data_IF_995512010322
#
_entry.id   IF_995512010322
#
_cell.length_a   1.000
_cell.length_b   1.000
_cell.length_c   1.000
_cell.angle_alpha   90.00
_cell.angle_beta   90.00
_cell.angle_gamma   90.00
#
_symmetry.space_group_name_H-M   'P 1'
#
loop_
_entity.id
_entity.type
_entity.pdbx_description
1 polymer ?
#
# COMPACT_ATOMS: atom_id res chain seq x y z
N UNK A 1 47.64 -24.22 -69.24
CA UNK A 1 46.42 -24.28 -68.62
C UNK A 1 46.53 -24.18 -67.22
N UNK A 2 45.62 -23.52 -66.49
CA UNK A 2 45.13 -22.83 -65.11
C UNK A 2 46.43 -23.66 -64.40
N UNK A 3 45.78 -22.27 -63.14
CA UNK A 3 46.18 -22.36 -61.42
C UNK A 3 44.85 -22.84 -61.19
N UNK A 4 44.64 -23.42 -60.09
CA UNK A 4 43.32 -23.44 -59.00
C UNK A 4 43.72 -23.25 -57.76
N UNK A 5 43.85 -21.91 -57.07
CA UNK A 5 43.99 -21.65 -55.20
C UNK A 5 42.62 -21.75 -55.03
N UNK A 6 42.33 -22.58 -54.03
CA UNK A 6 40.77 -22.42 -53.44
C UNK A 6 41.13 -21.44 -52.22
N UNK A 7 40.87 -19.91 -52.68
CA UNK A 7 40.64 -18.96 -51.51
C UNK A 7 39.20 -19.58 -50.64
N UNK A 8 39.11 -20.00 -49.42
CA UNK A 8 37.84 -19.43 -49.04
C UNK A 8 37.64 -18.40 -48.68
N UNK A 9 36.56 -17.89 -48.74
CA UNK A 9 35.93 -16.14 -48.53
C UNK A 9 35.25 -16.56 -47.50
N UNK A 10 35.42 -16.25 -46.31
CA UNK A 10 35.35 -16.09 -44.86
C UNK A 10 34.51 -14.50 -45.01
N UNK A 11 32.74 -14.64 -45.05
CA UNK A 11 31.84 -13.66 -45.25
C UNK A 11 31.88 -13.98 -43.13
N UNK A 12 32.89 -12.46 -43.08
CA UNK A 12 32.38 -12.18 -41.65
C UNK A 12 31.49 -10.99 -41.85
N UNK A 13 30.13 -11.46 -41.74
CA UNK A 13 29.38 -10.11 -40.75
C UNK A 13 29.91 -9.37 -39.85
N UNK A 14 29.39 -8.44 -39.66
CA UNK A 14 29.99 -7.36 -38.64
C UNK A 14 28.77 -7.83 -37.27
N UNK A 15 29.71 -8.60 -36.30
CA UNK A 15 28.92 -9.04 -35.28
C UNK A 15 28.43 -7.62 -34.68
N UNK A 16 27.18 -7.26 -34.62
CA UNK A 16 26.47 -6.25 -34.00
C UNK A 16 27.18 -6.24 -32.77
N UNK A 17 28.30 -5.09 -32.03
CA UNK A 17 28.39 -4.58 -31.18
C UNK A 17 27.43 -3.85 -30.52
N UNK A 18 26.40 -4.54 -29.67
CA UNK A 18 25.65 -3.69 -29.03
C UNK A 18 26.30 -3.51 -27.52
N UNK A 19 26.73 -2.21 -27.82
CA UNK A 19 27.79 -1.96 -26.11
C UNK A 19 26.93 -2.35 -25.48
N UNK A 20 27.83 -3.43 -24.13
CA UNK A 20 27.24 -3.66 -22.84
C UNK A 20 27.45 -2.22 -22.11
N UNK A 21 28.41 -1.40 -22.54
CA UNK A 21 28.88 -0.32 -21.93
C UNK A 21 27.64 0.87 -21.43
N UNK A 22 26.44 0.84 -22.33
CA UNK A 22 25.27 1.96 -22.12
C UNK A 22 24.03 1.35 -21.79
N UNK A 23 23.91 0.00 -21.15
CA UNK A 23 22.93 -0.91 -20.56
C UNK A 23 23.26 -0.31 -19.20
N UNK A 24 21.36 -0.01 -18.79
CA UNK A 24 20.98 0.54 -17.49
C UNK A 24 21.00 -0.87 -16.54
N UNK A 25 22.02 -0.42 -15.67
CA UNK A 25 22.60 -1.99 -14.46
C UNK A 25 21.44 -2.36 -13.34
N UNK A 26 20.86 -2.96 -12.77
CA UNK A 26 20.26 -2.90 -11.32
C UNK A 26 20.41 -1.72 -10.26
N UNK A 27 21.68 -1.75 -10.38
CA UNK A 27 22.87 -1.08 -9.13
C UNK A 27 22.27 0.49 -9.72
N UNK A 28 22.43 0.62 -10.87
CA UNK A 28 21.98 2.43 -11.02
C UNK A 28 20.72 2.80 -10.84
N UNK A 29 19.59 2.00 -11.05
CA UNK A 29 18.02 2.19 -10.67
C UNK A 29 17.91 2.30 -9.56
N UNK A 30 18.85 1.54 -8.24
CA UNK A 30 18.86 0.87 -6.99
C UNK A 30 19.35 2.52 -6.33
N UNK A 31 20.29 2.77 -7.08
CA UNK A 31 21.40 3.78 -6.21
C UNK A 31 20.19 5.30 -6.95
N UNK A 32 19.48 5.48 -7.89
CA UNK A 32 18.16 6.62 -7.86
C UNK A 32 17.14 6.16 -7.35
N UNK A 33 16.97 5.47 -6.60
CA UNK A 33 15.50 5.22 -5.77
C UNK A 33 16.04 5.16 -4.16
N UNK A 34 16.82 4.78 -4.00
CA UNK A 34 17.55 5.14 -2.72
C UNK A 34 17.62 6.41 -2.31
N UNK A 35 17.96 7.37 -3.24
CA UNK A 35 18.06 9.36 -3.25
C UNK A 35 16.50 9.24 -2.97
N UNK A 36 15.56 8.67 -3.73
CA UNK A 36 14.36 9.29 -3.92
C UNK A 36 13.30 8.32 -2.35
N UNK A 37 14.11 7.34 -2.08
CA UNK A 37 13.53 7.37 -0.75
C UNK A 37 14.24 7.59 0.05
N UNK A 38 15.56 8.30 0.56
CA UNK A 38 15.90 8.90 1.33
C UNK A 38 15.58 10.24 1.57
N UNK A 39 15.08 11.07 0.39
CA UNK A 39 14.07 12.13 0.43
C UNK A 39 12.53 12.17 1.10
N UNK A 40 11.89 10.71 0.73
CA UNK A 40 10.59 10.98 1.13
C UNK A 40 10.84 10.53 3.27
N UNK A 41 11.83 9.92 3.65
CA UNK A 41 12.27 9.82 4.83
C UNK A 41 12.23 11.07 5.84
N UNK A 42 13.17 12.09 4.63
CA UNK A 42 14.02 13.16 5.33
C UNK A 42 12.81 14.21 5.13
N UNK A 43 11.99 13.87 4.42
CA UNK A 43 10.82 15.03 4.28
C UNK A 43 11.49 15.97 3.81
N UNK A 44 12.50 15.76 2.48
CA UNK A 44 12.60 16.86 1.40
C UNK A 44 12.05 16.85 0.22
N UNK A 45 11.16 17.52 0.00
CA UNK A 45 10.87 18.20 -1.38
C UNK A 45 11.90 18.26 -2.54
N UNK A 46 12.64 18.83 -2.01
CA UNK A 46 13.99 18.84 -2.82
C UNK A 46 14.88 17.99 -3.79
N UNK A 47 15.40 17.08 -2.55
CA UNK A 47 15.91 16.06 -2.90
C UNK A 47 14.91 15.05 -3.57
N UNK A 48 13.79 14.90 -3.13
CA UNK A 48 13.23 14.09 -4.08
C UNK A 48 12.87 14.23 -5.56
N UNK A 49 12.41 15.97 -5.94
CA UNK A 49 12.21 16.39 -7.18
C UNK A 49 13.27 16.28 -7.92
N UNK A 50 14.80 16.10 -7.53
CA UNK A 50 16.13 16.30 -7.97
C UNK A 50 16.45 14.60 -8.50
N UNK A 51 15.63 13.68 -8.16
CA UNK A 51 15.37 12.19 -8.85
C UNK A 51 14.50 12.42 -10.21
N UNK A 52 14.05 13.46 -10.43
CA UNK A 52 12.70 13.38 -11.59
C UNK A 52 13.07 13.91 -12.66
N UNK A 53 13.18 13.34 -14.11
CA UNK A 53 13.11 14.23 -15.36
C UNK A 53 13.10 15.85 -14.95
N UNK A 54 14.00 16.63 -15.22
CA UNK A 54 13.61 18.28 -15.48
C UNK A 54 12.87 18.08 -16.11
N UNK A 55 12.55 17.97 -16.82
CA UNK A 55 11.58 18.36 -18.13
C UNK A 55 10.20 17.69 -18.05
N UNK A 56 9.94 16.95 -16.77
CA UNK A 56 9.00 16.24 -16.94
C UNK A 56 7.76 17.16 -16.02
N UNK A 57 7.25 17.78 -16.49
CA UNK A 57 6.68 19.49 -15.42
C UNK A 57 5.70 18.57 -14.96
N UNK A 58 4.67 17.39 -15.40
CA UNK A 58 3.30 17.16 -14.96
C UNK A 58 3.21 16.23 -13.97
N UNK A 59 4.77 15.25 -14.05
CA UNK A 59 5.37 14.22 -13.25
C UNK A 59 5.86 14.87 -11.92
N UNK A 60 7.10 16.16 -12.33
CA UNK A 60 7.04 16.34 -10.86
C UNK A 60 6.16 17.45 -10.37
N UNK A 61 4.83 18.13 -10.83
CA UNK A 61 3.89 18.61 -10.42
C UNK A 61 2.84 17.54 -9.52
N UNK A 62 2.86 16.39 -9.91
CA UNK A 62 1.63 15.08 -9.39
C UNK A 62 2.36 14.96 -8.04
N UNK A 63 4.07 14.61 -8.43
CA UNK A 63 4.99 14.04 -7.03
C UNK A 63 5.08 15.02 -6.20
N UNK A 64 5.05 15.91 -6.27
CA UNK A 64 5.46 17.30 -5.43
C UNK A 64 3.62 17.52 -4.23
N UNK A 65 2.87 17.11 -5.45
CA UNK A 65 1.36 17.15 -4.45
C UNK A 65 1.54 15.52 -3.44
N UNK A 66 1.92 14.57 -4.20
CA UNK A 66 2.27 13.54 -3.71
C UNK A 66 3.07 13.32 -2.02
N UNK A 67 3.93 13.85 -2.19
CA UNK A 67 4.94 14.17 -1.11
C UNK A 67 4.11 14.93 0.05
N UNK A 68 3.23 15.98 -0.67
CA UNK A 68 2.45 17.06 0.62
C UNK A 68 1.32 16.44 1.14
N UNK A 69 0.71 15.45 0.08
CA UNK A 69 -0.09 14.61 0.58
C UNK A 69 0.44 13.52 1.89
N UNK A 70 1.56 12.92 1.97
CA UNK A 70 1.71 12.10 2.72
C UNK A 70 3.14 12.96 3.30
N UNK A 71 2.36 13.82 3.56
CA UNK A 71 3.67 14.73 4.68
C UNK A 71 3.28 14.16 6.32
N UNK A 72 1.89 14.50 6.88
CA UNK A 72 2.03 13.76 8.54
C UNK A 72 2.16 12.62 8.35
N UNK A 73 1.84 11.79 7.65
CA UNK A 73 2.14 10.22 8.01
C UNK A 73 3.45 9.59 8.45
N UNK A 74 3.31 9.17 9.37
CA UNK A 74 4.47 8.84 10.35
C UNK A 74 5.39 7.74 9.40
N UNK A 75 6.01 7.46 8.65
CA UNK A 75 6.56 6.39 7.86
C UNK A 75 8.28 6.53 8.61
N UNK A 76 8.02 5.12 8.81
CA UNK A 76 9.50 4.16 9.60
C UNK A 76 10.16 3.99 8.06
N UNK A 77 10.02 3.55 7.33
CA UNK A 77 10.57 2.84 6.31
C UNK A 77 9.87 3.41 5.02
N UNK A 78 10.69 3.77 3.99
CA UNK A 78 10.48 3.63 2.75
C UNK A 78 11.53 3.24 1.49
N UNK A 79 11.46 2.13 0.71
CA UNK A 79 12.48 1.26 0.02
C UNK A 79 11.78 1.17 -1.17
N UNK A 80 12.20 0.58 -2.26
CA UNK A 80 12.30 0.01 -3.63
C UNK A 80 13.29 -0.83 -3.68
N UNK A 81 12.16 -1.98 -4.11
CA UNK A 81 13.06 -3.09 -4.57
C UNK A 81 12.64 -3.72 -6.14
N UNK A 82 14.06 -3.29 -7.28
CA UNK A 82 13.88 -3.46 -8.55
C UNK A 82 13.44 -5.45 -8.55
N UNK A 83 12.25 -5.41 -8.75
CA UNK A 83 12.03 -6.73 -9.63
C UNK A 83 12.02 -7.14 -11.13
N UNK A 84 11.89 -6.17 -11.99
CA UNK A 84 12.48 -6.97 -13.25
C UNK A 84 12.83 -5.34 -14.32
N UNK A 85 13.42 -5.91 -15.16
CA UNK A 85 14.11 -4.53 -16.45
C UNK A 85 13.30 -4.67 -17.37
N UNK A 86 11.97 -4.28 -18.03
CA UNK A 86 11.26 -5.08 -18.64
C UNK A 86 11.82 -4.77 -19.77
N UNK A 87 12.37 -3.04 -20.27
CA UNK A 87 12.41 -2.79 -21.51
C UNK A 87 13.83 -1.90 -21.33
N UNK A 88 14.78 -1.30 -22.28
CA UNK A 88 15.74 -0.62 -22.25
C UNK A 88 16.35 -0.56 -23.36
N UNK A 89 16.89 0.85 -24.55
CA UNK A 89 17.61 0.94 -25.18
C UNK A 89 19.05 1.97 -24.73
N UNK A 90 19.35 2.05 -23.72
CA UNK A 90 20.90 2.85 -23.05
C UNK A 90 20.48 4.48 -22.87
N UNK A 91 19.45 4.74 -23.27
CA UNK A 91 18.94 6.36 -22.91
C UNK A 91 17.43 6.20 -22.15
N UNK A 92 16.90 4.98 -22.04
CA UNK A 92 15.79 4.63 -21.52
C UNK A 92 15.17 3.15 -20.80
N UNK A 93 14.88 3.43 -19.99
CA UNK A 93 14.59 1.68 -19.04
C UNK A 93 12.95 1.97 -19.00
N UNK A 94 12.03 1.08 -19.14
CA UNK A 94 10.90 0.42 -17.78
C UNK A 94 11.53 -0.51 -17.27
N UNK A 95 11.37 -0.17 -15.77
CA UNK A 95 11.11 -1.26 -14.76
C UNK A 95 9.86 -1.32 -13.96
N UNK A 96 9.86 -2.47 -13.38
CA UNK A 96 9.34 -2.93 -12.63
C UNK A 96 9.80 -2.70 -10.66
N UNK A 97 8.95 -2.27 -10.19
CA UNK A 97 9.35 -1.87 -8.60
C UNK A 97 8.37 -2.31 -7.57
N UNK A 98 8.79 -2.50 -6.43
CA UNK A 98 8.04 -2.83 -5.29
C UNK A 98 8.27 -1.99 -4.43
N UNK A 99 7.39 -0.67 -3.89
CA UNK A 99 7.67 0.13 -2.61
C UNK A 99 7.02 -0.54 -2.33
N UNK A 100 8.54 -0.41 -0.98
CA UNK A 100 7.66 -0.99 -0.02
C UNK A 100 7.61 -0.03 1.73
N UNK A 101 6.87 0.01 2.18
CA UNK A 101 7.10 1.24 3.25
C UNK A 101 6.56 0.82 4.76
N UNK A 102 6.74 1.15 6.06
CA UNK A 102 6.28 1.14 7.18
C UNK A 102 5.68 1.97 7.92
N UNK A 103 4.37 2.56 8.61
CA UNK A 103 4.04 3.68 9.26
C UNK A 103 4.87 3.35 11.04
N UNK A 104 5.50 4.19 11.67
CA UNK A 104 6.56 4.06 12.87
C UNK A 104 5.31 3.66 13.79
N UNK A 105 5.84 2.43 15.04
CA UNK A 105 4.85 2.12 15.74
C UNK A 105 3.64 1.26 15.73
N UNK A 106 3.45 0.88 14.38
CA UNK A 106 2.39 0.30 13.60
C UNK A 106 2.56 -1.10 13.02
N UNK A 107 3.43 -1.03 12.13
CA UNK A 107 3.87 -1.75 10.83
C UNK A 107 4.79 -2.42 12.00
N UNK A 108 4.94 -4.13 11.58
CA UNK A 108 6.21 -4.76 12.19
C UNK A 108 6.62 -5.40 11.19
N UNK A 109 5.86 -5.65 9.66
CA UNK A 109 6.58 -5.83 8.58
C UNK A 109 6.35 -4.30 7.65
N UNK A 110 7.01 -4.71 6.19
CA UNK A 110 6.34 -3.61 5.33
C UNK A 110 5.22 -4.05 4.64
N UNK A 111 4.11 -3.00 4.12
CA UNK A 111 2.85 -2.86 2.82
C UNK A 111 3.91 -2.65 1.55
N UNK A 112 3.42 -3.80 0.97
CA UNK A 112 4.41 -3.94 -0.67
C UNK A 112 3.65 -3.66 -1.94
N UNK A 113 3.39 -2.39 -2.40
CA UNK A 113 2.39 -2.26 -3.86
C UNK A 113 3.93 -1.93 -4.79
N UNK A 114 3.24 -2.52 -6.01
CA UNK A 114 3.94 -2.91 -7.14
C UNK A 114 3.56 -1.80 -8.20
N UNK A 115 4.91 -0.69 -8.93
CA UNK A 115 4.68 0.16 -9.15
C UNK A 115 5.80 -0.16 -10.52
N UNK A 116 5.32 0.22 -12.33
CA UNK A 116 6.28 0.45 -13.12
C UNK A 116 6.52 1.72 -13.34
N UNK A 117 7.97 2.07 -13.08
CA UNK A 117 8.61 3.38 -13.90
C UNK A 117 9.28 3.11 -14.77
N UNK A 118 9.32 4.66 -15.52
CA UNK A 118 9.78 4.51 -16.71
C UNK A 118 11.50 5.77 -16.20
N UNK A 119 12.33 5.24 -16.63
CA UNK A 119 13.61 6.15 -16.49
C UNK A 119 14.02 6.83 -17.94
N UNK A 120 14.55 7.90 -17.77
CA UNK A 120 15.55 8.24 -18.53
C UNK A 120 16.88 8.59 -18.62
N UNK A 121 17.83 8.61 -19.04
CA UNK A 121 19.10 9.36 -18.81
C UNK A 121 19.78 10.26 -19.46
N UNK A 122 20.28 10.74 -18.32
CA UNK A 122 20.80 12.46 -19.22
C UNK A 122 22.23 12.72 -18.58
N UNK A 123 22.99 12.76 -19.63
CA UNK A 123 24.70 12.46 -19.15
C UNK A 123 25.06 10.89 -18.57
N UNK A 124 25.38 11.36 -17.46
CA UNK A 124 25.70 10.24 -16.40
C UNK A 124 24.66 9.56 -15.32
N UNK A 125 23.58 10.19 -15.31
CA UNK A 125 22.62 9.90 -14.36
C UNK A 125 21.16 9.61 -14.77
N UNK A 126 20.90 8.67 -14.08
CA UNK A 126 19.14 8.33 -14.69
C UNK A 126 18.24 9.26 -13.44
N UNK A 127 16.91 9.71 -14.22
CA UNK A 127 15.96 10.13 -13.67
C UNK A 127 14.86 9.16 -13.75
N UNK A 128 13.99 9.32 -13.22
CA UNK A 128 12.29 8.81 -12.97
C UNK A 128 11.82 9.80 -13.86
N UNK A 129 11.16 9.28 -15.27
CA UNK A 129 10.45 10.06 -16.33
C UNK A 129 8.80 9.80 -16.15
N UNK A 130 8.43 8.48 -15.60
CA UNK A 130 6.95 8.43 -15.41
C UNK A 130 7.11 7.16 -13.79
N UNK A 131 5.88 7.22 -13.07
CA UNK A 131 5.35 6.73 -12.26
C UNK A 131 4.38 6.32 -11.89
N UNK A 132 3.68 5.03 -12.22
CA UNK A 132 2.46 4.72 -11.99
C UNK A 132 2.35 3.57 -11.35
N UNK A 133 1.20 3.10 -11.09
CA UNK A 133 0.77 1.57 -10.13
C UNK A 133 1.24 0.99 -11.46
N UNK A 134 1.57 -0.81 -11.35
CA UNK A 134 1.44 -1.44 -11.94
C UNK A 134 -0.05 -1.82 -12.32
N UNK A 135 -0.19 -2.81 -12.87
CA UNK A 135 -1.44 -3.71 -13.73
C UNK A 135 -1.88 -4.50 -12.56
N UNK A 136 -3.20 -4.17 -11.93
CA UNK A 136 -3.81 -4.28 -10.88
C UNK A 136 -3.00 -4.57 -9.68
N UNK A 137 -2.58 -3.62 -9.10
CA UNK A 137 -2.07 -2.68 -7.79
C UNK A 137 -2.80 -1.80 -7.08
N UNK A 138 -3.37 -2.00 -6.09
CA UNK A 138 -3.76 -1.02 -5.58
C UNK A 138 -3.93 0.33 -5.24
N UNK A 139 -4.62 1.42 -5.36
CA UNK A 139 -3.93 2.99 -4.75
C UNK A 139 -3.80 2.77 -3.41
N UNK A 140 -2.55 3.93 -3.30
CA UNK A 140 -2.74 4.42 -1.95
C UNK A 140 -3.63 5.79 -1.61
N UNK A 141 -3.34 5.56 -0.13
CA UNK A 141 -4.78 6.42 0.96
C UNK A 141 -4.14 8.35 0.09
N UNK A 142 -2.93 8.12 -0.11
CA UNK A 142 -2.24 9.81 -0.60
C UNK A 142 -2.07 10.09 -2.03
N UNK A 143 -2.46 9.17 -2.70
CA UNK A 143 -3.09 9.49 -3.89
C UNK A 143 -4.06 10.07 -4.00
N UNK A 144 -4.98 9.64 -3.51
CA UNK A 144 -6.57 9.91 -2.98
C UNK A 144 -6.87 11.70 -2.93
N UNK A 145 -5.98 12.02 -2.09
CA UNK A 145 -5.69 13.48 -1.15
C UNK A 145 -5.02 13.83 -0.11
N UNK A 146 -4.75 15.13 0.57
CA UNK A 146 -4.17 15.03 1.61
C UNK A 146 -4.47 14.76 2.41
N UNK A 147 -3.70 13.89 3.53
CA UNK A 147 -3.76 12.64 4.17
C UNK A 147 -3.83 13.21 5.68
N UNK A 148 -5.20 13.65 6.14
CA UNK A 148 -5.16 14.20 7.61
C UNK A 148 -4.93 12.76 8.53
N UNK A 149 -4.21 12.85 9.69
CA UNK A 149 -3.69 12.23 10.57
C UNK A 149 -3.85 12.03 11.89
N UNK A 150 -5.20 11.12 12.76
CA UNK A 150 -5.35 11.50 13.89
C UNK A 150 -4.59 10.02 14.69
N UNK A 151 -3.78 10.68 15.43
CA UNK A 151 -3.79 9.47 16.37
C UNK A 151 -4.45 9.30 17.56
N UNK A 152 -4.96 7.89 18.09
CA UNK A 152 -6.08 7.49 19.30
C UNK A 152 -4.24 6.82 20.19
N UNK A 153 -5.25 6.36 21.88
CA UNK A 153 -4.18 5.93 22.36
C UNK A 153 -3.67 4.23 21.77
N UNK A 154 -4.56 3.56 20.89
CA UNK A 154 -4.38 2.58 20.28
C UNK A 154 -4.88 2.83 18.64
N UNK A 155 -4.84 3.38 18.10
CA UNK A 155 -5.11 3.67 16.84
C UNK A 155 -4.03 5.06 16.16
N UNK A 156 -4.61 4.35 15.11
CA UNK A 156 -3.86 5.66 13.93
C UNK A 156 -4.66 5.58 13.06
N UNK A 157 -5.92 6.65 12.55
CA UNK A 157 -6.39 6.87 11.61
C UNK A 157 -6.20 8.01 10.52
N UNK A 158 -5.58 7.59 9.21
CA UNK A 158 -4.97 8.33 7.90
C UNK A 158 -6.54 8.67 7.58
N UNK A 159 -6.90 9.83 7.02
CA UNK A 159 -8.30 10.31 6.18
C UNK A 159 -8.10 11.01 5.11
N UNK A 160 -8.81 11.32 3.96
CA UNK A 160 -8.76 11.75 2.91
C UNK A 160 -10.16 12.65 2.75
N UNK A 161 -10.02 13.83 2.52
CA UNK A 161 -11.36 14.88 2.34
C UNK A 161 -12.05 14.60 3.82
N UNK A 162 -11.69 14.52 5.06
CA UNK A 162 -12.94 14.19 5.89
C UNK A 162 -12.58 15.28 6.83
N UNK A 163 -13.55 15.95 7.74
CA UNK A 163 -12.87 16.63 8.94
C UNK A 163 -12.06 15.93 9.90
N UNK A 164 -11.72 16.60 11.15
CA UNK A 164 -10.84 15.45 11.92
C UNK A 164 -11.88 15.19 13.13
N UNK A 165 -13.23 15.63 13.30
CA UNK A 165 -13.81 15.33 14.14
C UNK A 165 -14.14 13.93 14.08
N UNK A 166 -15.03 13.77 12.67
CA UNK A 166 -15.25 12.68 12.09
C UNK A 166 -14.25 11.46 12.52
N UNK A 167 -12.62 11.47 11.85
CA UNK A 167 -11.54 10.87 11.88
C UNK A 167 -10.95 10.14 13.37
N UNK A 168 -11.65 11.73 14.65
CA UNK A 168 -11.56 11.28 16.39
C UNK A 168 -12.83 10.08 16.64
N UNK A 169 -13.49 10.83 16.29
CA UNK A 169 -14.68 9.95 16.29
C UNK A 169 -14.59 8.33 16.20
N UNK A 170 -13.91 7.61 15.04
CA UNK A 170 -13.29 7.08 14.32
C UNK A 170 -12.31 6.10 15.81
N UNK A 171 -11.39 7.42 15.90
CA UNK A 171 -10.21 6.96 16.39
C UNK A 171 -10.72 6.02 17.78
N UNK A 172 -11.58 7.12 18.57
CA UNK A 172 -12.12 6.96 19.62
C UNK A 172 -12.83 5.68 19.67
N UNK A 173 -13.38 5.47 18.78
CA UNK A 173 -13.89 3.50 18.74
C UNK A 173 -13.36 2.84 18.76
N UNK A 174 -12.11 2.74 17.53
CA UNK A 174 -11.17 1.82 17.91
C UNK A 174 -10.56 1.57 19.16
N UNK A 175 -9.88 2.97 19.86
CA UNK A 175 -9.45 2.89 21.05
C UNK A 175 -10.12 2.07 22.12
N UNK A 176 -11.72 1.95 22.00
CA UNK A 176 -12.60 1.38 22.82
C UNK A 176 -12.74 -0.41 22.83
N UNK A 177 -12.66 -0.26 21.01
CA UNK A 177 -12.07 -1.65 20.49
C UNK A 177 -11.09 -2.76 20.57
N UNK A 178 -9.94 -1.82 20.94
CA UNK A 178 -8.99 -2.83 21.45
C UNK A 178 -8.57 -3.65 22.68
N UNK A 179 -9.11 -3.04 23.88
CA UNK A 179 -9.12 -3.94 25.30
C UNK A 179 -10.19 -4.63 25.09
N UNK A 180 -11.46 -3.99 24.44
CA UNK A 180 -12.95 -5.44 24.42
C UNK A 180 -12.19 -6.88 23.84
N UNK A 181 -11.32 -6.32 22.43
CA UNK A 181 -10.79 -7.20 21.57
C UNK A 181 -9.78 -8.37 22.57
N UNK A 182 -8.58 -7.36 23.07
CA UNK A 182 -7.60 -7.99 24.15
C UNK A 182 -8.54 -8.97 25.26
N UNK A 183 -9.64 -8.45 25.45
CA UNK A 183 -10.23 -9.41 26.61
C UNK A 183 -10.74 -10.69 26.27
N UNK A 184 -11.31 -10.80 24.57
CA UNK A 184 -11.74 -11.69 24.12
C UNK A 184 -10.68 -12.96 23.65
N UNK A 185 -9.50 -12.36 23.29
CA UNK A 185 -8.11 -12.67 22.25
C UNK A 185 -7.29 -13.10 23.38
N UNK A 186 -6.78 -14.03 24.18
CA UNK A 186 -6.49 -14.02 25.07
C UNK A 186 -4.83 -14.27 24.51
N UNK A 187 -4.34 -14.42 23.12
CA UNK A 187 -3.06 -14.63 22.60
C UNK A 187 -2.18 -12.83 22.89
N UNK A 188 -1.47 -13.06 22.91
CA UNK A 188 -0.58 -11.74 22.64
C UNK A 188 -0.97 -11.27 21.37
N UNK A 189 -1.07 -9.55 21.03
CA UNK A 189 -0.96 -8.98 19.50
C UNK A 189 -0.68 -7.97 19.62
N UNK A 190 -0.14 -7.17 18.95
CA UNK A 190 0.37 -5.62 18.74
C UNK A 190 -0.87 -4.91 19.35
N UNK A 191 -1.87 -4.59 19.62
CA UNK A 191 -2.82 -3.80 20.31
C UNK A 191 -3.01 -2.74 19.63
N UNK A 192 -2.16 -1.81 18.60
CA UNK A 192 -2.42 -1.20 17.54
C UNK A 192 -2.89 -1.37 16.11
N UNK A 193 -3.94 -0.62 15.84
CA UNK A 193 -4.81 -0.84 14.62
C UNK A 193 -4.43 0.69 13.68
N UNK A 194 -4.68 0.23 12.55
CA UNK A 194 -4.26 1.46 11.53
C UNK A 194 -5.76 1.56 10.87
N UNK A 195 -6.15 2.39 10.60
CA UNK A 195 -7.73 2.84 10.09
C UNK A 195 -7.46 4.11 8.65
N UNK A 196 -8.05 3.44 7.51
CA UNK A 196 -7.81 4.00 6.60
C UNK A 196 -9.27 4.75 6.20
N UNK A 197 -9.53 6.15 5.75
CA UNK A 197 -11.01 6.61 6.14
C UNK A 197 -10.40 7.44 4.76
N UNK A 198 -11.51 6.62 3.48
CA UNK A 198 -11.75 7.42 1.83
C UNK A 198 -12.99 8.45 1.76
N UNK A 199 -12.50 9.29 0.88
CA UNK A 199 -13.66 10.27 0.63
C UNK A 199 -15.14 9.78 0.09
N UNK A 200 -15.12 8.35 -0.52
CA UNK A 200 -15.73 7.97 -1.24
C UNK A 200 -15.76 6.07 -0.95
N UNK A 201 -17.00 5.84 -1.67
CA UNK A 201 -16.75 4.44 -1.73
C UNK A 201 -16.11 3.50 -3.05
N UNK A 202 -16.15 4.64 -3.86
CA UNK A 202 -15.45 4.19 -5.34
C UNK A 202 -13.57 4.75 -4.71
N UNK A 203 -13.21 5.45 -3.87
CA UNK A 203 -12.08 5.87 -3.36
C UNK A 203 -11.50 4.24 -2.50
N UNK A 204 -12.39 4.17 -1.38
CA UNK A 204 -11.96 2.89 -1.11
C UNK A 204 -12.15 1.75 -1.88
N UNK A 205 -13.01 1.19 -2.84
CA UNK A 205 -12.66 0.43 -4.02
C UNK A 205 -11.41 0.54 -4.28
N UNK A 206 -10.62 1.43 -5.21
CA UNK A 206 -8.98 1.95 -5.31
C UNK A 206 -8.64 1.36 -4.39
N UNK A 207 -8.31 1.58 -3.23
CA UNK A 207 -7.40 1.23 -2.04
C UNK A 207 -7.42 -0.40 -1.94
N UNK A 208 -8.72 -0.87 -1.89
CA UNK A 208 -9.12 -2.72 -2.31
C UNK A 208 -8.58 -3.17 -3.47
N UNK A 209 -8.46 -2.67 -4.71
CA UNK A 209 -8.06 -2.94 -6.33
C UNK A 209 -9.12 -3.93 -6.25
N UNK A 210 -10.89 -3.48 -5.95
CA UNK A 210 -11.86 -4.17 -6.37
C UNK A 210 -12.59 -3.35 -7.05
N UNK A 211 -13.59 -3.75 -7.83
CA UNK A 211 -14.91 -2.64 -8.19
C UNK A 211 -15.45 -2.23 -7.00
N UNK A 212 -16.16 -1.03 -7.04
CA UNK A 212 -16.78 -0.24 -6.37
C UNK A 212 -18.01 -1.02 -5.56
N UNK A 213 -18.88 -1.53 -6.37
CA UNK A 213 -20.34 -2.87 -6.41
C UNK A 213 -19.76 -3.59 -5.80
N UNK A 214 -18.59 -4.26 -5.13
CA UNK A 214 -18.32 -5.47 -4.39
C UNK A 214 -18.33 -4.63 -2.55
N UNK A 215 -18.13 -3.18 -2.18
CA UNK A 215 -18.22 -2.93 -1.00
C UNK A 215 -19.52 -2.12 -0.32
N UNK A 216 -20.48 -1.84 -1.54
CA UNK A 216 -21.24 -1.22 -1.22
C UNK A 216 -22.47 -1.80 -0.16
N UNK A 217 -22.36 -1.06 1.09
CA UNK A 217 -23.27 -1.40 2.53
C UNK A 217 -22.56 -2.25 3.21
N UNK A 218 -21.20 -2.93 2.60
CA UNK A 218 -19.84 -3.16 3.77
C UNK A 218 -19.51 -1.87 4.65
N UNK A 219 -19.44 -1.65 6.00
CA UNK A 219 -19.39 -0.71 6.79
C UNK A 219 -17.91 -0.43 7.01
N UNK A 220 -17.29 -1.38 6.96
CA UNK A 220 -15.49 -1.46 6.88
C UNK A 220 -15.24 -2.98 6.44
N UNK A 221 -14.05 -2.68 6.26
CA UNK A 221 -13.20 -4.41 5.82
C UNK A 221 -11.76 -4.35 6.06
N UNK A 222 -11.21 -5.23 7.62
CA UNK A 222 -9.94 -5.73 7.31
C UNK A 222 -8.63 -6.23 5.90
N UNK A 223 -7.86 -5.14 5.87
CA UNK A 223 -6.91 -6.25 4.61
C UNK A 223 -5.70 -6.22 5.26
N UNK A 224 -5.07 -7.38 4.51
CA UNK A 224 -3.30 -7.95 5.40
C UNK A 224 -3.20 -8.24 4.11
N UNK A 225 -1.73 -8.21 3.98
CA UNK A 225 -1.25 -8.86 2.75
C UNK A 225 -0.72 -10.58 3.47
N UNK A 226 -1.44 -11.37 2.98
CA UNK A 226 -1.00 -12.43 3.28
C UNK A 226 -0.17 -12.48 2.56
N UNK A 227 1.70 -12.08 3.00
CA UNK A 227 2.33 -12.28 1.95
C UNK A 227 2.45 -13.54 1.05
N UNK A 228 2.85 -13.62 -0.52
CA UNK A 228 2.28 -14.66 -1.06
C UNK A 228 3.32 -14.96 -1.70
N UNK A 229 4.16 -15.35 -0.26
CA UNK A 229 5.21 -16.91 -0.07
C UNK A 229 4.29 -16.97 1.26
N UNK A 230 4.32 -18.59 1.82
CA UNK A 230 3.76 -19.11 2.57
C UNK A 230 5.00 -18.66 4.40
N UNK A 231 5.76 -17.90 4.52
CA UNK A 231 5.77 -17.42 5.79
C UNK A 231 4.79 -16.79 6.04
N UNK A 232 5.23 -16.51 7.59
CA UNK A 232 3.95 -15.62 8.46
C UNK A 232 3.15 -14.45 7.96
N UNK A 233 1.92 -14.02 8.19
CA UNK A 233 1.43 -12.72 7.64
C UNK A 233 2.35 -11.82 8.01
N UNK A 234 2.75 -10.83 7.21
CA UNK A 234 3.22 -9.86 7.27
C UNK A 234 2.16 -8.80 8.30
N UNK A 235 2.36 -8.39 9.63
CA UNK A 235 1.54 -7.77 9.95
C UNK A 235 1.70 -6.05 9.85
N UNK A 236 1.17 -6.14 8.84
CA UNK A 236 0.51 -4.24 8.26
C UNK A 236 -0.76 -3.79 7.88
N UNK A 237 -1.71 -4.95 8.96
CA UNK A 237 -3.14 -4.71 8.47
C UNK A 237 -4.06 -3.26 8.48
N UNK A 238 -4.96 -3.00 7.62
CA UNK A 238 -5.55 -1.74 7.33
C UNK A 238 -7.13 -2.42 7.37
N UNK A 239 -7.13 -1.62 8.29
CA UNK A 239 -8.75 -1.38 9.02
C UNK A 239 -9.14 0.00 7.57
N UNK A 240 -10.05 -0.79 6.59
CA UNK A 240 -10.67 0.55 5.50
C UNK A 240 -12.09 0.54 5.55
N UNK A 241 -12.94 1.72 6.40
CA UNK A 241 -13.69 2.23 6.78
C UNK A 241 -14.52 2.63 5.09
N UNK A 242 -15.93 2.56 5.36
CA UNK A 242 -16.80 2.20 4.04
C UNK A 242 -17.16 4.11 4.86
N UNK A 243 -16.92 4.98 4.28
CA UNK A 243 -17.47 6.47 4.82
C UNK A 243 -19.18 6.84 4.84
N UNK A 244 -19.77 6.44 3.86
CA UNK A 244 -21.22 5.73 3.55
C UNK A 244 -21.69 4.96 4.75
N UNK A 245 -21.44 3.95 4.46
CA UNK A 245 -22.35 2.82 5.07
C UNK A 245 -21.93 3.18 7.00
N UNK A 246 -20.70 3.40 6.97
CA UNK A 246 -20.65 3.37 8.80
C UNK A 246 -21.05 4.62 8.75
N UNK A 247 -21.29 5.94 8.25
CA UNK A 247 -21.89 7.01 8.82
C UNK A 247 -23.30 6.58 9.49
N UNK A 248 -23.84 5.64 8.46
CA UNK A 248 -25.69 5.45 8.15
C UNK A 248 -25.60 4.16 9.58
N UNK A 249 -24.42 3.95 10.22
CA UNK A 249 -24.82 3.52 11.72
C UNK A 249 -24.83 4.17 12.80
N UNK A 250 -25.82 3.57 13.68
CA UNK A 250 -25.79 4.57 15.36
C UNK A 250 -24.37 3.99 15.62
N UNK A 251 -24.03 4.78 17.12
CA UNK A 251 -22.57 4.46 17.63
C UNK A 251 -22.35 3.13 17.93
N UNK A 252 -23.47 2.42 18.52
CA UNK A 252 -23.35 0.63 18.56
C UNK A 252 -23.32 0.31 17.35
N UNK A 253 -23.64 0.36 16.34
CA UNK A 253 -23.29 -0.48 15.22
C UNK A 253 -21.94 -0.27 14.77
N UNK A 254 -21.39 1.35 14.70
CA UNK A 254 -19.89 1.39 15.04
C UNK A 254 -18.86 0.67 15.70
N UNK A 255 -18.75 0.56 16.62
CA UNK A 255 -18.71 0.21 17.44
C UNK A 255 -18.46 -1.55 17.87
N UNK A 256 -19.58 -2.02 16.99
CA UNK A 256 -19.72 -3.68 16.57
C UNK A 256 -18.92 -4.06 15.26
N UNK A 257 -18.94 -2.75 14.33
CA UNK A 257 -17.57 -2.90 13.46
C UNK A 257 -16.85 -2.81 13.11
N UNK A 258 -15.86 -1.79 14.13
CA UNK A 258 -15.12 -1.59 14.19
C UNK A 258 -13.98 -2.64 15.54
N UNK A 259 -15.13 -3.49 16.17
CA UNK A 259 -14.73 -4.44 17.48
C UNK A 259 -14.55 -5.66 16.41
N UNK A 260 -15.53 -5.93 15.49
CA UNK A 260 -15.11 -6.57 14.34
C UNK A 260 -14.16 -6.72 13.76
N UNK A 261 -13.84 -5.93 12.78
CA UNK A 261 -12.38 -5.37 12.59
C UNK A 261 -11.34 -5.41 12.83
N UNK A 262 -11.27 -4.80 14.09
CA UNK A 262 -10.08 -4.83 15.16
C UNK A 262 -9.98 -6.46 15.63
N UNK A 263 -10.88 -7.52 15.98
CA UNK A 263 -10.27 -8.62 16.08
C UNK A 263 -9.63 -9.51 14.74
N UNK A 264 -10.00 -8.87 13.41
CA UNK A 264 -9.23 -9.57 12.48
C UNK A 264 -7.82 -9.07 12.13
N UNK A 265 -7.40 -8.09 13.05
CA UNK A 265 -6.24 -7.88 13.28
C UNK A 265 -4.84 -8.87 14.18
N UNK A 266 -6.03 -8.73 15.47
CA UNK A 266 -5.86 -8.95 16.23
C UNK A 266 -5.67 -10.80 16.32
N UNK A 267 -6.34 -11.65 15.82
CA UNK A 267 -6.14 -12.75 14.95
C UNK A 267 -5.43 -13.18 13.90
N UNK A 268 -4.66 -12.27 13.34
CA UNK A 268 -4.15 -12.54 11.93
C UNK A 268 -2.63 -13.09 12.20
N UNK A 269 -2.25 -13.48 13.08
CA UNK A 269 -0.79 -14.82 13.25
C UNK A 269 -1.47 -15.73 13.19
N UNK A 270 -2.75 -15.79 13.45
CA UNK A 270 -3.48 -17.60 14.01
C UNK A 270 -4.34 -17.88 13.00
N UNK A 271 -4.56 -17.08 11.86
CA UNK A 271 -5.71 -17.04 11.01
C UNK A 271 -4.50 -17.79 9.39
N UNK A 272 -5.31 -18.53 8.57
CA UNK A 272 -4.88 -18.44 7.26
C UNK A 272 -5.71 -19.39 6.39
N UNK A 273 -5.38 -19.59 4.92
CA UNK A 273 -6.47 -19.60 3.90
C UNK A 273 -6.81 -20.96 4.45
N UNK A 274 -6.40 -21.85 5.39
CA UNK A 274 -7.34 -23.11 5.39
C UNK A 274 -8.22 -22.62 7.29
N UNK A 275 -7.95 -21.63 7.19
CA UNK A 275 -8.84 -21.22 8.78
C UNK A 275 -10.72 -21.30 8.10
N UNK A 276 -11.00 -22.27 8.68
CA UNK A 276 -12.81 -22.10 7.98
C UNK A 276 -13.49 -20.10 8.24
N UNK A 277 -14.17 -20.23 7.19
CA UNK A 277 -14.79 -18.86 7.46
C UNK A 277 -15.99 -18.82 8.57
N UNK A 278 -16.61 -19.50 8.61
CA UNK A 278 -17.51 -19.56 10.11
C UNK A 278 -16.30 -19.18 11.46
N UNK A 279 -15.43 -19.79 11.33
CA UNK A 279 -14.83 -19.58 12.70
C UNK A 279 -13.87 -18.49 13.01
N UNK A 280 -13.59 -17.78 11.76
CA UNK A 280 -12.79 -16.46 11.58
C UNK A 280 -13.86 -15.40 11.21
N UNK A 281 -15.02 -15.34 10.76
CA UNK A 281 -16.42 -14.29 10.99
C UNK A 281 -16.93 -14.66 12.27
N UNK A 282 -17.75 -15.70 13.08
CA UNK A 282 -18.10 -16.47 14.11
C UNK A 282 -17.17 -15.44 15.20
N UNK A 283 -16.05 -16.27 15.30
CA UNK A 283 -14.95 -15.65 16.18
C UNK A 283 -14.97 -13.68 16.33
N UNK A 284 -14.87 -13.01 15.13
CA UNK A 284 -14.78 -11.63 15.05
C UNK A 284 -16.46 -11.14 15.49
N UNK A 285 -17.63 -11.75 14.64
CA UNK A 285 -18.90 -11.27 15.29
C UNK A 285 -19.00 -11.32 16.79
N UNK A 286 -18.71 -12.67 17.59
CA UNK A 286 -19.42 -13.32 18.72
C UNK A 286 -17.77 -12.05 19.73
N UNK A 287 -16.89 -12.05 18.96
CA UNK A 287 -16.17 -10.56 19.97
C UNK A 287 -16.76 -9.14 19.96
N UNK A 288 -17.19 -8.88 18.79
CA UNK A 288 -17.85 -7.50 18.49
C UNK A 288 -18.91 -7.08 19.92
N UNK A 289 -20.14 -8.34 19.79
CA UNK A 289 -21.47 -8.40 20.91
C UNK A 289 -20.98 -8.85 22.33
N UNK A 290 -19.66 -9.46 22.27
CA UNK A 290 -19.37 -10.06 23.69
C UNK A 290 -20.05 -8.64 24.72
N UNK A 291 -20.30 -9.09 26.11
CA UNK A 291 -20.46 -8.27 27.08
C UNK A 291 -21.23 -7.01 26.67
N UNK A 292 -22.02 -6.99 25.84
CA UNK A 292 -22.78 -5.94 25.32
C UNK A 292 -24.23 -6.27 25.38
N UNK A 293 -25.64 -6.14 25.50
CA UNK A 293 -26.76 -5.99 25.59
C UNK A 293 -26.91 -5.29 24.37
N UNK A 294 -27.37 -5.92 23.24
CA UNK A 294 -28.28 -5.76 22.18
C UNK A 294 -29.51 -5.07 22.54
N UNK A 295 -29.98 -3.72 22.73
CA UNK A 295 -31.34 -3.18 22.75
C UNK A 295 -32.36 -4.65 21.94
N UNK A 296 -33.15 -4.92 22.41
CA UNK A 296 -34.17 -6.14 21.84
C UNK A 296 -34.45 -5.29 20.88
N UNK A 297 -34.62 -5.95 19.48
CA UNK A 297 -35.14 -5.58 18.42
C UNK A 297 -36.10 -6.20 18.85
N UNK A 298 -37.35 -5.15 18.77
CA UNK A 298 -38.81 -5.56 18.19
C UNK A 298 -39.24 -6.12 17.20
N UNK A 299 -39.98 -7.52 17.78
CA UNK A 299 -40.58 -8.80 16.98
C UNK A 299 -41.31 -7.93 15.92
N UNK A 300 -40.77 -8.82 14.60
CA UNK A 300 -41.25 -9.06 13.40
C UNK A 300 -41.61 -10.56 13.33
N UNK A 301 -42.97 -11.21 14.13
CA UNK A 301 -43.31 -12.33 13.60
C UNK A 301 -43.95 -11.90 12.29
N UNK A 302 -43.48 -13.73 11.77
CA UNK A 302 -44.77 -13.81 10.44
C UNK A 302 -45.13 -14.88 10.75
#
# INVERSE_FOLDING_TARGET
MLAALLTASACVAPAGHRDAATSLTVREIDATLERRAAAVLARDPAGYLDTLAPDAVKLRAAQRTELANLADVPLKSWAYEVKDITEQDGEWATTEVELRYRIDGYDTAPIATRRTLELMRDGDRWYVSADRPAKGASDQLWHQGEVEVVRGAHSLVLGVGRPEEELRQVADTVDLAVPAVSDAWPRPWARRVVVLVPDSVESMAGLLGSPETSYRGIAAVTTGEAGATGKRPALADRVIVNPEAYASLGSFGQRVVLTHETTHVATRTSTSAATPVWLSEGFADWAAYRGRTAPPTSSRRS
#
